data_IF_280828339770
#
_entry.id   IF_280828339770
#
_cell.length_a   1.000
_cell.length_b   1.000
_cell.length_c   1.000
_cell.angle_alpha   90.00
_cell.angle_beta   90.00
_cell.angle_gamma   90.00
#
_symmetry.space_group_name_H-M   'P 1'
#
loop_
_entity.id
_entity.type
_entity.pdbx_description
1 polymer ?
#
# COMPACT_ATOMS: atom_id res chain seq x y z
N UNK A 1 -9.41 13.29 -7.56
CA UNK A 1 -8.86 11.64 -6.88
C UNK A 1 -7.56 11.45 -6.62
N UNK A 2 -6.90 11.42 -6.01
CA UNK A 2 -5.94 10.40 -6.00
C UNK A 2 -6.29 8.77 -5.95
N UNK A 3 -5.45 8.26 -6.87
CA UNK A 3 -5.35 7.31 -7.49
C UNK A 3 -4.71 5.76 -6.86
N UNK A 4 -5.42 5.30 -6.28
CA UNK A 4 -5.52 4.44 -5.16
C UNK A 4 -4.88 2.94 -6.29
N UNK A 5 -4.69 2.65 -7.44
CA UNK A 5 -4.22 2.07 -8.57
C UNK A 5 -3.12 2.29 -8.73
N UNK A 6 -2.63 3.87 -9.19
CA UNK A 6 -1.50 4.17 -9.43
C UNK A 6 -0.59 4.16 -8.16
N UNK A 7 -0.99 4.40 -7.25
CA UNK A 7 -0.49 4.01 -5.43
C UNK A 7 0.33 1.97 -5.62
N UNK A 8 -0.88 1.26 -6.05
CA UNK A 8 -0.48 0.13 -5.95
C UNK A 8 0.67 -0.33 -7.08
N UNK A 9 0.33 0.25 -7.88
CA UNK A 9 1.68 0.17 -9.31
C UNK A 9 2.92 0.45 -8.75
N UNK A 10 2.99 2.07 -8.30
CA UNK A 10 4.02 2.16 -7.35
C UNK A 10 4.76 1.13 -6.33
N UNK A 11 3.84 0.31 -5.52
CA UNK A 11 4.26 -0.38 -4.75
C UNK A 11 4.93 -1.80 -5.60
N UNK A 12 4.19 -1.61 -6.86
CA UNK A 12 4.97 -3.44 -7.43
C UNK A 12 3.63 -3.99 -7.03
N UNK A 13 2.37 -3.61 -6.42
CA UNK A 13 1.27 -4.44 -5.95
C UNK A 13 0.60 -4.57 -7.18
N UNK A 14 0.17 -6.11 -7.45
CA UNK A 14 -1.08 -6.06 -8.87
C UNK A 14 -2.54 -6.01 -7.73
N UNK A 15 -3.46 -5.68 -8.46
CA UNK A 15 -4.93 -5.89 -8.19
C UNK A 15 -5.37 -6.51 -9.78
N UNK A 16 -6.25 -7.12 -8.74
CA UNK A 16 -6.97 -8.72 -9.17
C UNK A 16 -8.35 -8.65 -8.68
N UNK A 17 -9.05 -8.92 -9.53
CA UNK A 17 -10.82 -9.26 -9.36
C UNK A 17 -10.74 -10.88 -9.47
N UNK A 18 -11.14 -11.47 -8.09
CA UNK A 18 -11.14 -12.71 -7.74
C UNK A 18 -12.66 -13.14 -7.24
N UNK A 19 -13.03 -14.09 -7.10
CA UNK A 19 -13.93 -14.64 -6.19
C UNK A 19 -13.35 -15.13 -4.74
N UNK A 20 -13.70 -14.25 -4.00
CA UNK A 20 -12.69 -14.69 -2.88
C UNK A 20 -13.47 -15.68 -1.98
N UNK A 21 -15.01 -16.60 -2.27
CA UNK A 21 -15.33 -17.39 -2.09
C UNK A 21 -16.25 -16.87 -0.96
N UNK A 22 -16.67 -17.58 0.08
CA UNK A 22 -17.74 -17.29 1.28
C UNK A 22 -17.01 -17.30 2.67
N UNK A 23 -17.30 -16.15 3.30
CA UNK A 23 -15.92 -15.85 4.48
C UNK A 23 -17.35 -15.84 5.54
N UNK A 24 -18.12 -16.98 5.83
CA UNK A 24 -19.28 -16.58 6.71
C UNK A 24 -20.32 -15.67 7.03
N UNK A 25 -19.89 -14.73 8.34
CA UNK A 25 -20.48 -13.56 8.22
C UNK A 25 -19.71 -12.20 8.26
N UNK A 26 -18.68 -12.60 7.48
CA UNK A 26 -18.13 -11.01 7.21
C UNK A 26 -17.85 -11.21 5.96
N UNK A 27 -18.45 -9.98 5.40
CA UNK A 27 -18.24 -9.61 3.95
C UNK A 27 -16.71 -9.23 3.55
N UNK A 28 -15.84 -9.82 2.53
CA UNK A 28 -15.27 -9.85 2.86
C UNK A 28 -14.81 -9.15 1.07
N UNK A 29 -14.65 -7.78 0.95
CA UNK A 29 -14.12 -6.92 -0.07
C UNK A 29 -13.41 -6.93 -0.68
N UNK A 30 -11.99 -7.09 0.13
CA UNK A 30 -10.75 -7.05 -0.96
C UNK A 30 -9.56 -8.08 0.11
N UNK A 31 -8.68 -8.89 -0.11
CA UNK A 31 -7.42 -9.29 0.38
C UNK A 31 -5.80 -8.84 -0.23
N UNK A 32 -5.34 -8.43 0.89
CA UNK A 32 -3.68 -8.15 0.19
C UNK A 32 -3.10 -9.63 0.70
N UNK A 33 -2.42 -10.67 -0.48
CA UNK A 33 -1.63 -11.55 -0.45
C UNK A 33 -0.11 -10.80 -0.16
N UNK A 34 0.32 -11.08 1.37
CA UNK A 34 1.75 -10.79 1.19
C UNK A 34 2.92 -11.22 0.20
N UNK A 35 2.76 -12.83 -0.32
CA UNK A 35 3.81 -13.89 -0.77
C UNK A 35 3.70 -13.62 -2.40
N UNK A 36 2.60 -13.16 -2.95
CA UNK A 36 2.75 -12.28 -4.19
C UNK A 36 1.98 -10.97 -4.07
N UNK A 37 2.70 -10.18 -3.96
CA UNK A 37 2.35 -8.33 -3.66
C UNK A 37 0.60 -8.12 -4.52
N UNK A 38 -0.53 -8.91 -4.12
CA UNK A 38 -1.58 -9.03 -4.67
C UNK A 38 -2.75 -8.92 -4.11
N UNK A 39 -3.49 -7.35 -4.47
CA UNK A 39 -4.72 -6.74 -4.05
C UNK A 39 -5.64 -7.38 -5.03
N UNK A 40 -6.19 -8.70 -4.08
CA UNK A 40 -7.70 -9.65 -4.77
C UNK A 40 -9.06 -8.79 -4.17
N UNK A 41 -9.76 -8.24 -5.16
CA UNK A 41 -11.38 -7.68 -5.03
C UNK A 41 -12.14 -8.62 -5.14
N UNK A 42 -13.00 -8.92 -4.14
CA UNK A 42 -13.99 -9.88 -4.46
C UNK A 42 -15.64 -9.15 -5.82
N UNK A 43 -15.27 -10.13 -6.28
CA UNK A 43 -16.82 -10.30 -7.65
C UNK A 43 -17.91 -9.84 -7.19
N UNK A 44 -18.27 -10.77 -5.85
CA UNK A 44 -19.66 -10.22 -5.49
C UNK A 44 -19.71 -9.17 -4.89
N UNK A 45 -18.53 -8.32 -3.82
CA UNK A 45 -19.04 -7.11 -3.52
C UNK A 45 -19.15 -6.50 -4.91
N UNK A 46 -18.17 -6.32 -5.68
CA UNK A 46 -18.61 -5.20 -6.70
C UNK A 46 -19.68 -5.73 -7.56
N UNK A 47 -20.71 -6.87 -7.65
CA UNK A 47 -21.86 -7.00 -8.03
C UNK A 47 -22.80 -6.37 -7.47
N UNK A 48 -22.81 -6.47 -5.59
CA UNK A 48 -23.63 -5.79 -4.50
C UNK A 48 -23.34 -3.80 -4.48
N UNK A 49 -21.88 -3.51 -5.28
CA UNK A 49 -21.98 -1.70 -5.06
C UNK A 49 -22.41 -1.71 -6.40
N UNK A 50 -22.59 -2.58 -7.51
CA UNK A 50 -23.47 -2.31 -8.90
C UNK A 50 -24.82 -1.92 -8.53
N UNK A 51 -25.14 -2.90 -7.61
CA UNK A 51 -26.62 -2.82 -7.34
C UNK A 51 -27.00 -1.44 -7.09
N UNK A 52 -26.51 -0.65 -5.70
CA UNK A 52 -27.12 -0.17 -4.75
C UNK A 52 -26.65 1.45 -5.28
N UNK A 53 -25.64 1.73 -6.40
CA UNK A 53 -24.81 3.06 -6.36
C UNK A 53 -24.48 2.99 -8.72
N UNK A 54 -24.40 1.89 -8.82
CA UNK A 54 -24.53 1.75 -10.33
C UNK A 54 -22.72 1.90 -10.08
N UNK A 55 -22.05 2.35 -11.77
CA UNK A 55 -20.84 2.04 -12.08
C UNK A 55 -19.46 3.00 -11.38
N UNK A 56 -20.64 4.25 -10.93
CA UNK A 56 -19.75 5.10 -9.63
C UNK A 56 -19.53 4.45 -8.86
N UNK A 57 -20.53 3.66 -7.75
CA UNK A 57 -20.36 3.29 -6.48
C UNK A 57 -19.34 2.13 -7.00
N UNK A 58 -19.71 1.39 -7.86
CA UNK A 58 -18.15 0.11 -7.94
C UNK A 58 -17.12 0.88 -7.93
N UNK A 59 -16.49 1.67 -8.76
CA UNK A 59 -15.56 2.70 -8.72
C UNK A 59 -15.11 2.83 -7.34
N UNK A 60 -15.88 3.54 -6.82
CA UNK A 60 -15.44 4.25 -5.21
C UNK A 60 -15.24 3.37 -4.27
N UNK A 61 -15.71 1.95 -4.62
CA UNK A 61 -15.85 0.76 -3.48
C UNK A 61 -14.40 -0.23 -3.88
N UNK A 62 -14.30 0.22 -4.87
CA UNK A 62 -12.93 -0.44 -5.74
C UNK A 62 -11.75 0.23 -5.41
N UNK A 63 -11.78 1.41 -4.92
CA UNK A 63 -10.81 2.53 -4.45
C UNK A 63 -10.64 2.65 -3.30
N UNK A 64 -11.51 2.58 -2.20
CA UNK A 64 -11.55 2.43 -0.90
C UNK A 64 -10.79 0.76 -0.34
N UNK A 65 -11.55 0.22 -1.55
CA UNK A 65 -10.56 -1.71 -0.95
C UNK A 65 -9.03 -1.37 -1.65
N UNK A 66 -8.69 -0.87 -2.03
CA UNK A 66 -7.40 -0.71 -2.47
C UNK A 66 -6.60 -0.21 -1.76
N UNK A 67 -7.35 1.01 -1.51
CA UNK A 67 -6.69 1.78 0.10
C UNK A 67 -6.27 1.68 0.86
N UNK A 68 -7.49 0.95 1.35
CA UNK A 68 -7.08 -0.02 2.80
C UNK A 68 -6.00 -1.19 2.81
N UNK A 69 -6.42 -1.56 1.31
CA UNK A 69 -5.11 -2.80 1.90
C UNK A 69 -4.04 -2.43 1.33
N UNK A 70 -3.44 -0.91 1.09
CA UNK A 70 -2.18 -0.54 0.83
C UNK A 70 -1.52 0.00 1.67
N UNK A 71 -3.10 -0.07 2.77
CA UNK A 71 -2.27 0.36 4.67
C UNK A 71 -1.73 -0.97 5.08
N UNK A 72 -2.54 -1.88 4.58
CA UNK A 72 -1.80 -3.39 5.35
C UNK A 72 -0.26 -3.70 4.45
N UNK A 73 -0.63 -3.50 2.90
CA UNK A 73 1.29 -3.48 2.45
C UNK A 73 2.23 -2.78 2.91
N UNK A 74 1.98 -1.40 3.60
CA UNK A 74 2.78 -0.38 4.41
C UNK A 74 3.56 -1.23 5.56
N UNK A 75 2.07 -1.61 5.90
CA UNK A 75 2.46 -1.82 7.73
C UNK A 75 3.64 -3.63 7.25
N UNK A 76 2.69 -4.47 6.55
CA UNK A 76 3.97 -5.64 6.10
C UNK A 76 5.31 -5.32 5.88
N UNK A 77 5.54 -4.25 5.20
CA UNK A 77 6.71 -3.61 4.33
C UNK A 77 7.70 -3.09 5.44
N UNK A 78 6.93 -2.69 6.41
CA UNK A 78 7.66 -1.74 7.87
C UNK A 78 8.03 -0.45 7.67
N UNK A 79 6.93 0.12 6.45
CA UNK A 79 6.65 1.83 6.41
C UNK A 79 6.50 2.15 7.28
N UNK A 80 5.47 1.73 7.76
CA UNK A 80 4.48 2.11 9.23
C UNK A 80 4.50 1.29 10.55
N UNK A 81 4.44 1.85 11.35
CA UNK A 81 4.66 0.72 12.57
C UNK A 81 2.98 0.00 12.64
N UNK A 82 3.31 -1.61 13.04
CA UNK A 82 2.73 -2.83 13.27
C UNK A 82 1.92 -2.41 14.75
N UNK A 83 0.39 -1.88 14.63
CA UNK A 83 -0.44 -1.76 15.60
C UNK A 83 -0.62 -3.15 16.90
N UNK A 84 -0.80 -3.14 17.72
CA UNK A 84 -1.14 -4.92 18.48
C UNK A 84 -2.31 -4.87 18.48
N UNK A 85 -3.35 -4.01 18.48
CA UNK A 85 -4.85 -4.76 18.03
C UNK A 85 -4.78 -5.03 16.85
N UNK A 86 -5.51 -6.00 16.30
CA UNK A 86 -6.18 -6.31 15.42
C UNK A 86 -7.35 -5.31 14.54
N UNK A 87 -8.39 -5.01 15.47
CA UNK A 87 -9.25 -3.99 15.71
C UNK A 87 -8.70 -2.58 15.14
N UNK A 88 -7.92 -1.98 15.84
CA UNK A 88 -6.84 -1.01 15.72
C UNK A 88 -6.46 -1.26 14.26
N UNK A 89 -5.67 -2.10 13.79
CA UNK A 89 -5.04 -1.82 12.58
C UNK A 89 -6.63 -1.45 11.81
N UNK A 90 -7.75 -2.28 11.26
CA UNK A 90 -8.62 -2.29 10.65
C UNK A 90 -9.17 -0.47 10.58
N UNK A 91 -9.26 -0.45 12.10
CA UNK A 91 -9.60 0.79 11.83
C UNK A 91 -8.90 2.20 11.50
N UNK A 92 -7.59 2.01 11.42
CA UNK A 92 -6.58 3.08 10.95
C UNK A 92 -6.45 2.38 9.53
N UNK A 93 -6.80 1.34 9.09
CA UNK A 93 -6.89 0.93 7.16
C UNK A 93 -7.76 1.83 7.08
N UNK A 94 -9.16 1.55 7.63
CA UNK A 94 -10.09 2.60 6.79
C UNK A 94 -10.10 4.27 7.12
N UNK A 95 -9.55 4.31 8.21
CA UNK A 95 -9.18 6.04 8.40
C UNK A 95 -8.37 6.28 7.45
N UNK A 96 -7.23 5.30 6.95
CA UNK A 96 -6.08 6.18 6.04
C UNK A 96 -6.93 5.73 4.54
N UNK A 97 -8.02 4.75 4.46
CA UNK A 97 -8.32 4.85 2.80
C UNK A 97 -9.53 6.33 2.81
N UNK A 98 -9.92 6.30 3.47
CA UNK A 98 -11.08 7.55 3.56
C UNK A 98 -9.87 8.91 3.50
N UNK A 99 -9.65 9.05 4.09
CA UNK A 99 -8.17 9.99 4.08
C UNK A 99 -7.40 10.12 2.61
N UNK A 100 -7.32 8.96 1.98
CA UNK A 100 -6.31 8.92 0.92
C UNK A 100 -7.62 9.79 0.00
N UNK A 101 -9.00 9.10 -0.58
CA UNK A 101 -9.42 9.51 -1.22
C UNK A 101 -10.28 10.95 -1.03
N UNK A 102 -10.50 10.92 0.00
CA UNK A 102 -10.41 12.70 0.01
C UNK A 102 -9.81 13.87 0.09
N UNK A 103 -8.52 13.39 -0.17
CA UNK A 103 -7.71 14.50 -0.31
C UNK A 103 -7.43 14.60 -2.21
N UNK A 104 -7.73 16.07 -2.53
CA UNK A 104 -7.22 16.30 -3.45
C UNK A 104 -5.79 16.40 -3.92
N UNK A 105 -5.13 15.58 -4.03
CA UNK A 105 -3.72 15.45 -4.20
C UNK A 105 -3.64 16.04 -5.72
N UNK A 106 -3.01 16.70 -6.04
CA UNK A 106 -2.87 17.12 -7.82
C UNK A 106 -1.52 15.78 -7.82
N UNK A 107 -1.50 15.37 -9.04
CA UNK A 107 -0.81 14.75 -9.87
C UNK A 107 0.78 15.21 -9.86
N UNK A 108 1.46 15.04 -9.25
CA UNK A 108 2.74 15.39 -8.59
C UNK A 108 3.50 14.77 -7.85
N UNK A 109 4.07 13.90 -8.26
CA UNK A 109 5.77 13.50 -7.80
C UNK A 109 6.14 12.65 -6.73
N UNK A 110 5.52 10.75 -7.23
CA UNK A 110 5.81 9.98 -6.53
C UNK A 110 7.77 9.64 -6.52
N UNK A 111 8.16 11.15 -6.09
CA UNK A 111 9.88 11.11 -5.91
C UNK A 111 10.31 9.13 -5.68
N UNK A 112 11.06 9.12 -6.92
CA UNK A 112 12.43 7.73 -6.80
C UNK A 112 12.54 7.61 -4.81
N UNK A 113 12.60 6.42 -4.91
CA UNK A 113 13.03 5.52 -3.98
C UNK A 113 14.86 5.52 -4.02
N UNK A 114 15.34 6.51 -2.72
CA UNK A 114 16.71 5.79 -2.86
C UNK A 114 16.90 5.18 -2.08
N UNK A 115 17.27 3.64 -1.79
CA UNK A 115 17.69 2.46 -0.95
C UNK A 115 18.84 2.86 -0.49
N UNK A 116 18.92 3.47 0.69
CA UNK A 116 19.33 4.09 1.42
C UNK A 116 20.06 3.15 2.62
N UNK A 117 20.49 1.98 1.97
CA UNK A 117 21.24 1.14 3.19
C UNK A 117 22.32 1.69 3.89
N UNK A 118 22.05 2.28 5.15
CA UNK A 118 23.14 2.53 6.36
C UNK A 118 24.01 1.29 6.64
N UNK A 119 25.29 1.04 6.40
CA UNK A 119 26.28 0.54 6.83
C UNK A 119 27.24 1.04 7.74
N UNK A 120 27.23 1.10 8.73
CA UNK A 120 28.08 1.49 9.51
C UNK A 120 29.59 2.31 9.46
N UNK A 121 29.78 3.29 10.39
CA UNK A 121 30.76 4.05 11.07
C UNK A 121 31.70 3.05 12.02
N UNK A 122 33.08 3.38 11.49
CA UNK A 122 34.19 3.18 12.13
C UNK A 122 35.30 4.02 11.74
N UNK A 123 35.25 5.36 12.57
CA UNK A 123 36.75 6.17 12.52
C UNK A 123 37.82 5.00 13.14
N UNK A 124 39.24 5.89 12.65
CA UNK A 124 39.38 6.70 12.56
C UNK A 124 41.06 6.90 11.34
N UNK A 125 41.37 8.10 10.78
CA UNK A 125 42.47 8.52 10.16
C UNK A 125 43.68 7.85 10.25
N UNK A 126 44.89 8.01 9.38
CA UNK A 126 45.63 8.36 9.05
C UNK A 126 46.06 8.97 7.49
N UNK A 127 47.21 10.35 7.62
CA UNK A 127 47.38 10.85 6.92
C UNK A 127 48.10 10.77 5.60
N UNK A 128 48.30 10.80 4.49
CA UNK A 128 48.80 10.97 3.52
C UNK A 128 50.51 11.30 3.21
N UNK A 129 50.99 10.48 2.34
CA UNK A 129 52.21 11.41 1.11
C UNK A 129 52.82 10.72 0.49
N UNK A 130 52.66 10.36 -0.88
CA UNK A 130 53.79 11.10 -1.80
C UNK A 130 54.93 10.09 -2.41
N UNK A 131 55.08 9.79 -3.69
CA UNK A 131 56.40 8.87 -4.63
C UNK A 131 57.32 10.51 -4.42
N UNK A 132 58.90 9.75 -4.55
CA UNK A 132 59.94 10.63 -4.50
C UNK A 132 60.90 10.01 -4.20
N UNK A 133 62.18 9.55 -5.37
CA UNK A 133 63.47 8.78 -5.53
C UNK A 133 64.47 9.50 -4.75
N UNK A 134 65.29 8.59 -4.90
CA UNK A 134 66.88 8.60 -4.77
C UNK A 134 66.95 7.24 -5.37
#
# INVERSE_FOLDING_TARGET
MPDARALAAAYSVRVELADLGDWGSVNLIAEYDPDGPVIRIDTKALRQAQGDGGVCGVRAAIDEAIAHELYHHREAIGEIPRLRDRAARERAADAYAAQFLASPVASQGLATHPVASQGRATHPVTLSLSKGGA
#
